data_IF_202972407971
#
_entry.id   IF_202972407971
#
_cell.length_a   1.000
_cell.length_b   1.000
_cell.length_c   1.000
_cell.angle_alpha   90.00
_cell.angle_beta   90.00
_cell.angle_gamma   90.00
#
_symmetry.space_group_name_H-M   'P 1'
#
loop_
_entity.id
_entity.type
_entity.pdbx_description
1 polymer ?
#
# COMPACT_ATOMS: atom_id res chain seq x y z
N UNK A 1 -2.83 11.08 -1.12
CA UNK A 1 -4.10 10.33 -1.37
C UNK A 1 -4.84 9.36 -0.52
N UNK A 2 -6.06 9.39 0.26
CA UNK A 2 -6.17 8.59 1.45
C UNK A 2 -7.26 7.86 -0.13
N UNK A 3 -7.27 5.98 0.20
CA UNK A 3 -8.42 5.59 -0.54
C UNK A 3 -8.87 4.43 0.47
N UNK A 4 -9.50 3.85 -0.23
CA UNK A 4 -10.77 2.84 0.43
C UNK A 4 -10.74 1.98 -0.82
N UNK A 5 -10.41 1.92 -2.09
CA UNK A 5 -10.72 1.09 -3.16
C UNK A 5 -9.73 0.73 -3.52
N UNK A 6 -10.03 -0.98 -3.26
CA UNK A 6 -9.08 -2.04 -3.68
C UNK A 6 -8.54 -1.93 -4.68
N UNK A 7 -8.82 -1.58 -6.16
CA UNK A 7 -8.63 -1.72 -7.04
C UNK A 7 -6.99 -0.84 -7.41
N UNK A 8 -7.29 0.79 -6.42
CA UNK A 8 -6.48 1.89 -6.55
C UNK A 8 -5.14 1.19 -5.85
N UNK A 9 -5.07 0.76 -4.71
CA UNK A 9 -4.46 0.39 -3.81
C UNK A 9 -3.90 -0.77 -4.09
N UNK A 10 -3.93 -1.47 -4.99
CA UNK A 10 -3.56 -2.92 -4.99
C UNK A 10 -2.60 -2.34 -6.22
N UNK A 11 -2.83 -1.37 -7.34
CA UNK A 11 -2.23 -0.95 -8.08
C UNK A 11 -0.89 -0.32 -7.93
N UNK A 12 -1.33 0.52 -6.42
CA UNK A 12 -0.01 1.11 -5.77
C UNK A 12 0.78 0.18 -5.57
N UNK A 13 0.37 -0.57 -4.57
CA UNK A 13 1.08 -1.49 -4.10
C UNK A 13 2.09 -2.74 -4.71
N UNK A 14 1.86 -2.70 -6.37
CA UNK A 14 2.32 -3.09 -7.12
C UNK A 14 3.27 -2.40 -7.82
N UNK A 15 2.80 -0.86 -7.89
CA UNK A 15 3.57 -0.49 -7.86
C UNK A 15 4.86 0.21 -7.14
N UNK A 16 4.11 0.28 -5.59
CA UNK A 16 5.93 0.27 -4.45
C UNK A 16 6.30 -0.62 -4.96
N UNK A 17 6.21 -2.27 -5.21
CA UNK A 17 6.77 -3.36 -5.52
C UNK A 17 7.70 -3.66 -6.33
N UNK A 18 7.86 -2.89 -7.57
CA UNK A 18 8.08 -3.39 -8.89
C UNK A 18 9.06 -2.07 -9.73
N UNK A 19 8.12 -0.78 -9.20
CA UNK A 19 8.79 0.61 -9.82
C UNK A 19 9.35 1.19 -8.86
N UNK A 20 8.93 1.17 -7.60
CA UNK A 20 9.61 1.97 -6.32
C UNK A 20 9.27 3.36 -6.22
N UNK A 21 8.08 3.65 -7.28
CA UNK A 21 7.87 5.18 -7.04
C UNK A 21 6.50 5.60 -6.57
N UNK A 22 6.07 4.59 -5.88
CA UNK A 22 4.85 5.07 -4.77
C UNK A 22 4.91 4.22 -3.60
N UNK A 23 4.57 4.88 -2.45
CA UNK A 23 4.55 4.14 -1.23
C UNK A 23 2.84 4.37 -0.86
N UNK A 24 2.68 2.86 -0.15
CA UNK A 24 1.55 2.35 0.68
C UNK A 24 1.38 2.52 1.99
N UNK A 25 0.62 3.50 2.54
CA UNK A 25 1.02 3.60 4.40
C UNK A 25 -0.46 3.79 5.21
N UNK A 26 -0.06 2.63 6.28
CA UNK A 26 -1.61 3.14 7.05
C UNK A 26 -1.35 4.03 8.23
N UNK A 27 -2.01 4.16 9.55
CA UNK A 27 -1.23 4.71 10.33
C UNK A 27 0.04 4.60 11.34
N UNK A 28 0.04 2.57 11.14
CA UNK A 28 0.94 1.81 11.55
C UNK A 28 2.50 2.10 11.18
N UNK A 29 2.16 2.21 9.55
CA UNK A 29 3.57 2.53 8.78
C UNK A 29 3.30 1.88 7.10
N UNK A 30 4.46 1.13 6.63
CA UNK A 30 4.18 0.74 5.50
C UNK A 30 3.66 -0.41 5.07
N UNK A 31 2.48 -0.70 4.08
CA UNK A 31 1.97 -1.58 3.75
C UNK A 31 1.92 -2.20 2.26
N UNK A 32 2.34 -3.76 2.60
CA UNK A 32 2.69 -4.42 1.71
C UNK A 32 1.36 -5.68 1.21
N UNK A 33 0.25 -5.49 1.77
CA UNK A 33 -0.52 -5.81 1.24
C UNK A 33 -2.14 -5.70 1.62
N UNK A 34 -3.21 -5.87 0.87
CA UNK A 34 -4.31 -5.23 1.44
C UNK A 34 -5.38 -6.91 1.11
N UNK A 35 -7.00 -6.49 1.35
CA UNK A 35 -7.62 -7.46 1.56
C UNK A 35 -9.19 -6.85 2.13
N UNK A 36 -10.60 -7.27 1.39
CA UNK A 36 -11.74 -6.81 1.86
C UNK A 36 -11.95 -7.97 2.92
N UNK A 37 -12.63 -7.60 4.02
CA UNK A 37 -13.49 -9.33 5.10
C UNK A 37 -14.47 -8.58 5.47
N UNK A 38 -15.74 -9.03 5.05
CA UNK A 38 -17.01 -8.36 6.01
C UNK A 38 -17.01 -7.21 5.93
N UNK A 39 -16.63 -6.66 4.81
CA UNK A 39 -16.89 -5.35 4.15
C UNK A 39 -15.74 -3.95 5.00
N UNK A 40 -14.56 -4.32 6.23
CA UNK A 40 -13.61 -4.19 6.69
C UNK A 40 -12.47 -3.82 5.75
N UNK A 41 -11.69 -3.00 5.68
CA UNK A 41 -10.51 -3.15 4.70
C UNK A 41 -9.18 -3.22 6.04
N UNK A 42 -8.75 -4.41 5.52
CA UNK A 42 -7.29 -4.91 6.06
C UNK A 42 -6.09 -4.46 5.32
N UNK A 43 -5.25 -4.10 6.09
CA UNK A 43 -3.96 -4.05 5.60
C UNK A 43 -2.74 -4.81 6.19
N UNK A 44 -1.91 -5.43 5.70
CA UNK A 44 -0.61 -6.62 6.09
C UNK A 44 0.36 -5.04 6.20
N UNK A 45 1.01 -4.70 7.34
CA UNK A 45 2.37 -3.73 7.62
C UNK A 45 3.65 -4.54 7.60
N UNK A 46 4.75 -4.27 6.82
CA UNK A 46 5.49 -4.70 6.43
C UNK A 46 6.37 -5.14 7.61
N UNK A 47 7.05 -6.70 7.83
CA UNK A 47 7.17 -6.92 8.45
C UNK A 47 7.04 -7.35 10.12
N UNK A 48 5.17 -7.40 9.90
CA UNK A 48 4.30 -7.32 11.17
C UNK A 48 3.67 -8.79 11.22
N UNK A 49 3.57 -9.03 9.98
CA UNK A 49 2.78 -10.82 9.40
C UNK A 49 1.46 -10.98 9.86
N UNK A 50 1.03 -9.65 10.47
CA UNK A 50 -0.40 -9.54 10.84
C UNK A 50 -1.43 -8.71 9.90
N UNK A 51 -2.43 -8.81 10.18
CA UNK A 51 -3.57 -8.31 9.38
C UNK A 51 -4.03 -7.00 10.44
N UNK A 52 -4.28 -6.04 9.83
CA UNK A 52 -5.10 -4.68 10.61
C UNK A 52 -6.12 -4.05 9.88
N UNK A 53 -7.39 -4.01 10.90
CA UNK A 53 -8.10 -3.21 10.35
C UNK A 53 -7.90 -1.59 10.48
N UNK A 54 -8.18 -0.68 8.74
CA UNK A 54 -8.16 0.41 8.58
C UNK A 54 -8.78 0.83 7.95
N UNK A 55 -9.16 2.02 8.38
CA UNK A 55 -10.35 2.74 7.52
C UNK A 55 -10.16 3.15 6.03
N UNK A 56 -8.81 3.46 5.77
CA UNK A 56 -7.97 3.91 4.41
C UNK A 56 -6.54 3.61 4.77
N UNK A 57 -5.96 3.69 3.42
CA UNK A 57 -4.92 3.79 3.14
C UNK A 57 -4.22 5.29 2.38
N UNK A 58 -3.19 5.62 2.87
CA UNK A 58 -2.98 6.39 2.35
C UNK A 58 -1.36 6.05 1.18
N UNK A 59 -1.71 6.76 0.20
CA UNK A 59 -0.90 6.43 -1.23
C UNK A 59 -0.37 7.92 -1.95
N UNK A 60 1.31 7.59 -1.12
CA UNK A 60 1.64 8.22 -1.82
C UNK A 60 3.05 8.36 -3.30
N UNK A 61 2.98 9.41 -4.15
CA UNK A 61 3.60 9.03 -5.41
C UNK A 61 5.09 9.55 -5.17
N UNK A 62 5.93 9.02 -5.27
CA UNK A 62 7.45 9.45 -4.60
C UNK A 62 8.48 10.22 -5.73
N UNK A 63 8.07 10.15 -7.05
CA UNK A 63 8.91 10.64 -8.03
C UNK A 63 9.00 9.86 -9.21
N UNK A 64 9.63 10.05 -10.43
CA UNK A 64 10.59 9.59 -11.14
C UNK A 64 11.88 9.12 -10.16
N UNK A 65 12.08 8.52 -9.49
CA UNK A 65 13.27 8.06 -8.62
C UNK A 65 13.60 6.70 -8.32
N UNK A 66 14.72 6.59 -9.30
CA UNK A 66 15.35 5.31 -9.44
C UNK A 66 14.45 3.59 -10.29
N UNK A 67 14.55 4.62 -11.37
CA UNK A 67 15.31 2.95 -12.57
C UNK A 67 16.58 2.87 -11.92
N UNK A 68 16.68 1.54 -11.54
CA UNK A 68 18.40 1.32 -10.99
C UNK A 68 18.49 0.83 -13.22
N UNK A 69 19.71 1.75 -12.70
CA UNK A 69 20.19 1.30 -14.01
C UNK A 69 21.14 -0.01 -13.69
N UNK A 70 20.71 -0.85 -14.44
CA UNK A 70 21.82 -2.27 -14.54
C UNK A 70 21.66 -2.98 -15.51
#
# INVERSE_FOLDING_TARGET
MQSTNMRHIKQALWNQAFLGNTLVLCPMGPVVAVRRRKGQLLAMVRGWGRWYNVESVSIRWLGAGRQLLS
#
